data_IF_482006138013
#
_entry.id   IF_482006138013
#
_cell.length_a   1.000
_cell.length_b   1.000
_cell.length_c   1.000
_cell.angle_alpha   90.00
_cell.angle_beta   90.00
_cell.angle_gamma   90.00
#
_symmetry.space_group_name_H-M   'P 1'
#
loop_
_entity.id
_entity.type
_entity.pdbx_description
1 polymer ?
#
# COMPACT_ATOMS: atom_id res chain seq x y z
N UNK A 1 -13.90 16.81 15.53
CA UNK A 1 -13.98 16.21 15.07
C UNK A 1 -13.45 15.10 15.32
N UNK A 2 -13.04 15.10 14.24
CA UNK A 2 -12.14 14.75 14.47
C UNK A 2 -12.92 13.55 14.25
N UNK A 3 -12.40 13.78 14.65
CA UNK A 3 -12.45 12.66 14.71
C UNK A 3 -13.81 12.29 13.79
N UNK A 4 -14.44 12.60 13.47
CA UNK A 4 -15.42 12.59 13.06
C UNK A 4 -15.32 11.00 12.56
N UNK A 5 -14.08 11.03 12.02
CA UNK A 5 -14.28 9.43 11.03
C UNK A 5 -13.56 8.41 11.72
N UNK A 6 -12.89 9.27 13.22
CA UNK A 6 -12.25 8.04 14.11
C UNK A 6 -10.58 7.86 13.41
N UNK A 7 -10.17 8.57 12.78
CA UNK A 7 -9.15 7.82 12.03
C UNK A 7 -7.91 9.12 12.01
N UNK A 8 -6.85 8.46 13.20
CA UNK A 8 -5.55 9.49 13.21
C UNK A 8 -5.15 10.07 12.00
N UNK A 9 -4.24 10.96 12.00
CA UNK A 9 -3.46 11.16 10.67
C UNK A 9 -2.17 10.59 10.39
N UNK A 10 -2.21 10.04 10.74
CA UNK A 10 -1.23 8.59 10.23
C UNK A 10 -1.57 7.57 9.78
N UNK A 11 -3.39 7.31 10.71
CA UNK A 11 -3.75 6.01 9.51
C UNK A 11 -3.71 6.99 7.96
N UNK A 12 -4.71 7.88 8.27
CA UNK A 12 -5.04 8.35 7.22
C UNK A 12 -3.51 8.18 6.08
N UNK A 13 -2.67 8.99 6.47
CA UNK A 13 -1.35 8.66 5.18
C UNK A 13 -1.02 7.72 5.04
N UNK A 14 -0.96 6.51 5.94
CA UNK A 14 -0.63 4.70 5.38
C UNK A 14 -1.73 4.25 4.40
N UNK A 15 -3.19 5.04 4.78
CA UNK A 15 -4.08 4.71 3.45
C UNK A 15 -3.49 4.91 2.45
N UNK A 16 -3.64 5.99 2.32
CA UNK A 16 -2.38 6.81 1.16
C UNK A 16 -1.51 6.33 0.42
N UNK A 17 -0.61 5.82 1.18
CA UNK A 17 0.84 5.43 0.97
C UNK A 17 0.08 4.23 0.16
N UNK A 18 -0.72 3.28 1.20
CA UNK A 18 -1.00 2.06 0.28
C UNK A 18 -1.85 1.73 -1.24
N UNK A 19 -2.65 2.71 -1.20
CA UNK A 19 -3.55 2.65 -2.66
C UNK A 19 -2.46 3.20 -3.55
N UNK A 20 -1.34 3.90 -3.28
CA UNK A 20 -0.60 4.50 -4.26
C UNK A 20 0.13 3.39 -4.57
N UNK A 21 0.75 2.86 -3.63
CA UNK A 21 1.27 1.09 -4.12
C UNK A 21 0.66 0.33 -4.66
N UNK A 22 -0.98 0.45 -4.56
CA UNK A 22 -1.79 -0.97 -5.60
C UNK A 22 -1.38 -0.40 -6.93
N UNK A 23 -2.03 1.29 -6.71
CA UNK A 23 -1.68 1.79 -7.96
C UNK A 23 -0.38 1.43 -9.16
N UNK A 24 0.42 1.81 -8.57
CA UNK A 24 1.77 0.97 -9.09
C UNK A 24 2.01 -0.17 -9.51
N UNK A 25 1.69 -1.32 -8.58
CA UNK A 25 1.72 -2.36 -8.45
C UNK A 25 1.11 -3.20 -9.77
N UNK A 26 -0.10 -2.29 -9.89
CA UNK A 26 -0.97 -2.63 -10.88
C UNK A 26 -0.71 -1.80 -12.59
N UNK A 27 0.16 -0.87 -12.51
CA UNK A 27 0.15 -0.48 -13.68
C UNK A 27 1.29 -0.24 -13.90
N UNK A 28 2.64 -1.02 -13.06
CA UNK A 28 4.26 -0.87 -13.83
C UNK A 28 4.45 -2.12 -13.42
N UNK A 29 5.61 -2.51 -13.83
CA UNK A 29 6.46 -3.61 -13.34
C UNK A 29 7.40 -3.50 -12.44
N UNK A 30 7.28 -2.48 -11.57
CA UNK A 30 8.26 -2.46 -10.61
C UNK A 30 8.47 -3.00 -9.46
N UNK A 31 9.17 -3.49 -8.85
CA UNK A 31 9.24 -4.31 -8.25
C UNK A 31 8.72 -4.13 -6.61
N UNK A 32 8.30 -5.01 -5.90
CA UNK A 32 7.59 -4.74 -4.82
C UNK A 32 8.48 -3.72 -3.72
N UNK A 33 9.95 -3.61 -3.62
CA UNK A 33 10.66 -3.23 -3.11
C UNK A 33 10.92 -1.27 -4.10
N UNK A 34 11.13 -1.42 -5.05
CA UNK A 34 10.98 -0.20 -5.79
C UNK A 34 9.94 0.37 -5.39
N UNK A 35 8.29 0.38 -5.39
CA UNK A 35 7.15 0.82 -5.33
C UNK A 35 7.36 1.53 -3.72
N UNK A 36 7.60 0.64 -2.51
CA UNK A 36 7.87 0.98 -0.92
C UNK A 36 8.67 2.00 -1.63
N UNK A 37 9.82 2.30 -1.86
CA UNK A 37 10.39 3.20 -1.96
C UNK A 37 9.81 4.75 -2.46
N UNK A 38 9.51 4.62 -3.41
CA UNK A 38 8.28 5.26 -3.54
C UNK A 38 7.44 6.23 -2.98
N UNK A 39 6.71 5.50 -2.32
CA UNK A 39 5.76 5.36 -1.38
C UNK A 39 5.96 5.87 -0.15
N UNK A 40 6.95 6.11 0.13
CA UNK A 40 8.08 6.43 1.07
C UNK A 40 8.26 5.14 1.89
N UNK A 41 8.14 3.95 1.78
CA UNK A 41 8.75 2.69 2.62
C UNK A 41 9.92 2.39 2.64
N UNK A 42 10.53 1.97 3.87
CA UNK A 42 11.98 1.96 3.82
C UNK A 42 12.22 0.69 2.97
N UNK A 43 11.56 -0.63 3.45
CA UNK A 43 11.24 -2.04 3.07
C UNK A 43 10.00 -2.30 2.48
N UNK A 44 10.13 -3.14 1.41
CA UNK A 44 9.54 -4.03 0.29
C UNK A 44 8.58 -4.60 1.57
N UNK A 45 9.52 -5.66 2.68
CA UNK A 45 8.95 -6.45 3.43
C UNK A 45 7.25 -5.41 4.19
N UNK A 46 7.66 -4.43 4.53
CA UNK A 46 7.06 -3.80 4.96
C UNK A 46 5.46 -3.37 4.46
N UNK A 47 5.39 -3.38 3.20
CA UNK A 47 4.72 -2.83 2.33
C UNK A 47 3.81 -4.27 1.96
N UNK A 48 4.21 -4.90 2.02
CA UNK A 48 3.92 -6.31 1.68
C UNK A 48 2.72 -6.70 3.04
N UNK A 49 3.70 -6.49 4.43
CA UNK A 49 2.36 -7.01 5.36
C UNK A 49 1.76 -5.93 5.28
N UNK A 50 1.71 -4.86 5.06
CA UNK A 50 0.40 -3.63 4.89
C UNK A 50 -0.40 -4.29 3.96
N UNK A 51 0.19 -4.88 2.82
CA UNK A 51 -0.99 -5.23 1.87
C UNK A 51 -2.00 -6.27 2.31
N UNK A 52 -0.94 -7.50 2.53
CA UNK A 52 -1.72 -8.60 3.24
C UNK A 52 -3.13 -8.16 4.25
N UNK A 53 -2.76 -7.31 5.05
CA UNK A 53 -3.73 -6.71 6.36
C UNK A 53 -4.65 -6.07 5.46
N UNK A 54 -4.16 -5.37 5.00
CA UNK A 54 -5.62 -4.24 4.44
C UNK A 54 -6.37 -4.63 3.87
N UNK A 55 -6.08 -5.85 2.61
CA UNK A 55 -6.72 -6.09 1.47
C UNK A 55 -6.92 -7.77 0.98
N UNK A 56 -6.18 -8.34 2.12
CA UNK A 56 -5.83 -9.86 2.11
C UNK A 56 -5.55 -10.47 1.17
N UNK A 57 -4.83 -9.83 0.38
CA UNK A 57 -4.24 -10.76 -0.83
C UNK A 57 -2.72 -9.95 -1.07
N UNK A 58 -1.86 -10.58 -1.58
CA UNK A 58 -0.65 -11.07 -1.93
C UNK A 58 -0.67 -9.68 -3.17
N UNK A 59 1.27 -9.27 -3.46
CA UNK A 59 1.41 -8.47 -4.51
C UNK A 59 0.95 -9.45 -5.69
N UNK A 60 1.11 -10.46 -5.71
CA UNK A 60 0.86 -11.57 -6.62
C UNK A 60 -0.79 -11.76 -7.04
N UNK A 61 -1.37 -11.53 -6.56
CA UNK A 61 -2.91 -11.36 -7.10
C UNK A 61 -3.23 -9.97 -7.45
N UNK A 62 -2.55 -9.31 -6.86
CA UNK A 62 -2.93 -7.60 -7.21
C UNK A 62 -2.28 -7.40 -8.93
N UNK A 63 -1.06 -8.10 -9.10
CA UNK A 63 -0.81 -7.88 -10.67
C UNK A 63 -1.66 -9.02 -11.57
N UNK A 64 -2.23 -10.00 -10.66
CA UNK A 64 -2.89 -10.92 -11.91
C UNK A 64 -4.43 -9.93 -11.83
N UNK A 65 -4.83 -9.60 -10.92
CA UNK A 65 -6.36 -8.69 -10.87
C UNK A 65 -6.62 -8.09 -12.51
N UNK A 66 -7.18 -7.65 -13.01
CA UNK A 66 -7.39 -7.52 -14.40
C UNK A 66 -7.85 -5.77 -13.61
#
# INVERSE_FOLDING_TARGET
MQGVLGKSPLAYFQSLRVERAVHLLKTTSASVDEVAARVGYAEGATLRALLRRRLAVGVRELRRAP
#
